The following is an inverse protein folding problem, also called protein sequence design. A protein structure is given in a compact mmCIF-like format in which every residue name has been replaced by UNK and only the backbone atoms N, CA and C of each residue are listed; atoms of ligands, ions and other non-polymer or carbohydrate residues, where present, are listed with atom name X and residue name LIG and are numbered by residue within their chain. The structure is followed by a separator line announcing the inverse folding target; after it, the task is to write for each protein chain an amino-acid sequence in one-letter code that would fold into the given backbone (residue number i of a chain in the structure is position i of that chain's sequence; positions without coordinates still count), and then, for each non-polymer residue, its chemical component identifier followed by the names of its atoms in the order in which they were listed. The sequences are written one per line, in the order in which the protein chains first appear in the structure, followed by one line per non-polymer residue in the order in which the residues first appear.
data_IF_144444319326
#
_entry.id   IF_144444319326
#
_cell.length_a   1.000
_cell.length_b   1.000
_cell.length_c   1.000
_cell.angle_alpha   90.00
_cell.angle_beta   90.00
_cell.angle_gamma   90.00
#
_symmetry.space_group_name_H-M   'P 1'
#
loop_
_entity.id
_entity.type
_entity.pdbx_description
1 polymer ?
#
# COMPACT_ATOMS: atom_id res chain seq x y z
N UNK A 1 -23.99 9.79 -28.48
CA UNK A 1 -24.06 10.38 -27.46
C UNK A 1 -22.93 10.33 -26.43
N UNK A 2 -21.66 10.69 -26.16
CA UNK A 2 -20.98 9.73 -25.28
C UNK A 2 -21.14 10.82 -23.75
N UNK A 3 -21.55 9.89 -22.47
CA UNK A 3 -22.43 9.81 -21.59
C UNK A 3 -20.83 10.33 -20.75
N UNK A 4 -20.33 11.95 -20.50
CA UNK A 4 -19.13 12.34 -19.76
C UNK A 4 -19.46 12.41 -18.37
N UNK A 5 -20.42 11.64 -18.01
CA UNK A 5 -20.52 11.74 -16.30
C UNK A 5 -18.81 11.13 -15.90
N UNK A 6 -18.57 11.66 -14.94
CA UNK A 6 -16.68 11.50 -14.21
C UNK A 6 -17.04 9.99 -14.02
N UNK A 7 -16.18 9.60 -14.75
CA UNK A 7 -15.79 8.08 -14.93
C UNK A 7 -15.30 7.85 -13.29
N UNK A 8 -15.61 6.63 -12.83
CA UNK A 8 -15.18 5.89 -11.60
C UNK A 8 -13.91 7.24 -11.68
N UNK A 9 -13.35 6.99 -9.74
CA UNK A 9 -12.41 7.50 -9.88
C UNK A 9 -11.16 5.98 -9.13
N UNK A 10 -9.64 6.35 -9.10
CA UNK A 10 -9.16 5.82 -9.25
C UNK A 10 -8.90 5.20 -8.39
N UNK A 11 -9.43 5.28 -7.30
CA UNK A 11 -9.71 4.16 -6.00
C UNK A 11 -10.34 3.20 -6.26
N UNK A 12 -11.70 3.87 -6.76
CA UNK A 12 -13.07 2.99 -7.23
C UNK A 12 -12.48 1.71 -8.05
N UNK A 13 -11.59 2.08 -9.07
CA UNK A 13 -11.38 1.54 -10.05
C UNK A 13 -10.24 0.40 -9.95
N UNK A 14 -9.03 0.80 -8.73
CA UNK A 14 -8.46 -0.31 -8.40
C UNK A 14 -9.08 -1.36 -7.30
N UNK A 15 -10.30 -0.76 -6.65
CA UNK A 15 -11.49 -2.05 -5.63
C UNK A 15 -11.40 -2.67 -7.18
N UNK A 16 -12.35 -2.10 -7.67
CA UNK A 16 -13.29 -3.09 -9.06
C UNK A 16 -12.16 -3.88 -9.46
N UNK A 17 -10.94 -3.72 -9.98
CA UNK A 17 -9.61 -4.51 -10.48
C UNK A 17 -9.54 -5.98 -9.68
N UNK A 18 -9.30 -4.99 -8.13
CA UNK A 18 -8.97 -6.32 -6.94
C UNK A 18 -9.65 -7.33 -7.18
N UNK A 19 -11.55 -7.07 -7.34
CA UNK A 19 -12.35 -7.64 -7.08
C UNK A 19 -12.33 -8.70 -8.44
N UNK A 20 -12.08 -8.03 -9.28
CA UNK A 20 -11.91 -8.84 -11.02
C UNK A 20 -11.14 -10.23 -10.43
N UNK A 21 -10.12 -9.97 -9.89
CA UNK A 21 -9.10 -10.77 -9.42
C UNK A 21 -9.14 -11.86 -8.53
N UNK A 22 -10.82 -11.79 -8.04
CA UNK A 22 -11.11 -12.38 -7.07
C UNK A 22 -11.04 -12.48 -5.65
N UNK A 23 -10.61 -11.29 -5.60
CA UNK A 23 -10.63 -10.71 -3.92
C UNK A 23 -11.97 -10.03 -3.28
N UNK A 24 -12.19 -10.55 -2.27
CA UNK A 24 -13.57 -9.77 -1.44
C UNK A 24 -12.59 -8.42 -0.80
N UNK A 25 -14.02 -7.59 -0.15
CA UNK A 25 -13.94 -6.67 -0.06
C UNK A 25 -13.42 -6.53 1.19
N UNK A 26 -13.32 -7.69 2.27
CA UNK A 26 -12.40 -7.71 3.47
C UNK A 26 -10.91 -8.13 3.00
N UNK A 27 -11.20 -8.55 2.42
CA UNK A 27 -9.46 -8.76 1.82
C UNK A 27 -8.68 -8.14 1.26
N UNK A 28 -8.94 -6.92 0.81
CA UNK A 28 -8.63 -5.61 0.38
C UNK A 28 -8.69 -4.99 1.76
N UNK A 29 -9.43 -4.92 2.12
CA UNK A 29 -9.50 -4.38 3.78
C UNK A 29 -7.91 -4.88 4.44
N UNK A 30 -7.84 -6.32 4.41
CA UNK A 30 -6.70 -6.63 5.33
C UNK A 30 -5.26 -6.32 4.93
N UNK A 31 -5.65 -6.56 3.42
CA UNK A 31 -4.18 -6.14 2.73
C UNK A 31 -3.61 -4.85 3.43
N UNK A 32 -4.38 -3.96 3.74
CA UNK A 32 -3.95 -2.28 3.96
C UNK A 32 -4.27 -2.42 5.01
N UNK A 33 -5.05 -2.72 6.32
CA UNK A 33 -5.16 -2.36 7.50
C UNK A 33 -6.42 -1.93 7.36
N UNK A 34 -7.12 -1.74 6.54
CA UNK A 34 -8.19 -0.97 6.64
C UNK A 34 -9.84 -2.25 6.87
N UNK A 35 -10.73 -1.46 7.57
CA UNK A 35 -12.03 -1.84 7.69
C UNK A 35 -12.68 -2.45 6.45
N UNK A 36 -13.73 -3.50 6.48
CA UNK A 36 -14.59 -3.85 5.26
C UNK A 36 -15.00 -2.51 4.59
N UNK A 37 -16.03 -2.08 5.40
CA UNK A 37 -16.86 -0.94 5.41
C UNK A 37 -15.86 0.68 4.63
N UNK A 38 -14.70 0.38 4.87
CA UNK A 38 -14.00 1.35 4.44
C UNK A 38 -14.06 1.22 2.71
N UNK A 39 -13.72 -0.45 2.45
CA UNK A 39 -13.39 -0.12 1.37
C UNK A 39 -14.92 -0.60 0.56
N UNK A 40 -15.71 -0.90 1.14
CA UNK A 40 -17.12 -0.48 0.63
C UNK A 40 -17.36 1.06 0.32
N UNK A 41 -16.85 1.90 1.23
CA UNK A 41 -17.42 3.50 1.31
C UNK A 41 -16.31 3.85 0.00
N UNK A 42 -15.25 3.28 -0.18
CA UNK A 42 -14.36 2.93 -1.72
C UNK A 42 -15.06 2.87 -2.60
N UNK A 43 -15.20 1.99 -2.99
CA UNK A 43 -15.80 1.13 -4.06
C UNK A 43 -17.26 1.77 -4.18
N UNK A 44 -18.13 2.72 -3.38
CA UNK A 44 -18.86 3.46 -3.90
C UNK A 44 -18.46 4.51 -3.81
N UNK A 45 -17.42 5.32 -4.43
CA UNK A 45 -17.19 6.65 -4.67
C UNK A 45 -17.09 7.51 -3.28
N UNK A 46 -17.60 7.04 -2.30
CA UNK A 46 -17.57 8.26 -0.97
C UNK A 46 -16.16 8.26 -0.41
N UNK A 47 -15.13 7.49 -0.54
CA UNK A 47 -13.63 8.15 0.05
C UNK A 47 -12.88 7.80 -0.90
N UNK A 48 -11.70 8.11 -1.00
CA UNK A 48 -10.28 7.53 -1.66
C UNK A 48 -9.32 7.00 -0.73
N UNK A 49 -8.61 6.52 -1.67
CA UNK A 49 -7.26 5.91 -0.84
C UNK A 49 -6.30 7.55 -0.74
N UNK A 50 -5.45 7.26 0.62
CA UNK A 50 -4.44 7.85 0.39
C UNK A 50 -3.39 7.41 0.03
N UNK A 51 -2.21 8.50 -0.40
CA UNK A 51 -0.84 7.58 -0.84
C UNK A 51 -0.47 6.58 -0.28
N UNK A 52 -0.40 6.49 0.98
CA UNK A 52 0.17 5.61 1.93
C UNK A 52 -0.47 4.33 1.73
N UNK A 53 -1.83 4.73 1.57
CA UNK A 53 -3.09 3.38 1.47
C UNK A 53 -2.35 2.57 0.03
N UNK A 54 -2.20 3.69 -1.14
CA UNK A 54 -1.46 3.07 -2.45
C UNK A 54 0.02 2.60 -1.91
N UNK A 55 0.62 3.31 -1.47
CA UNK A 55 1.88 2.16 -0.84
C UNK A 55 1.86 0.81 -0.59
N UNK A 56 0.28 0.70 0.43
CA UNK A 56 0.75 -0.62 1.27
C UNK A 56 -0.31 -1.61 0.46
N UNK A 57 -0.52 -1.16 -1.11
CA UNK A 57 -0.79 -1.99 -1.81
C UNK A 57 0.31 -2.46 -2.94
N UNK A 58 1.01 -1.43 -2.78
CA UNK A 58 2.62 -1.94 -3.53
C UNK A 58 3.16 -3.23 -2.89
N UNK A 59 3.28 -3.00 -1.73
CA UNK A 59 3.98 -3.84 -0.81
C UNK A 59 3.18 -5.09 -0.73
N UNK A 60 2.09 -5.28 -0.01
CA UNK A 60 1.65 -6.46 -0.31
C UNK A 60 0.93 -7.05 -1.33
N UNK A 61 1.16 -6.79 -2.20
CA UNK A 61 0.98 -7.44 -3.99
C UNK A 61 2.57 -7.53 -4.67
N UNK A 62 3.34 -6.98 -4.53
CA UNK A 62 4.64 -7.51 -4.65
C UNK A 62 4.67 -6.92 -6.13
N UNK A 63 3.71 -5.39 -6.31
CA UNK A 63 3.39 -5.19 -8.07
C UNK A 63 3.82 -2.95 -8.09
N UNK A 64 4.56 -2.52 -9.15
CA UNK A 64 4.39 -1.08 -8.96
C UNK A 64 3.60 -0.64 -9.01
N UNK A 65 3.16 0.23 -7.88
CA UNK A 65 2.13 1.12 -7.95
C UNK A 65 0.97 1.64 -9.38
N UNK A 66 2.14 1.92 -9.75
CA UNK A 66 1.98 2.30 -11.48
C UNK A 66 1.68 2.11 -12.22
N UNK A 67 2.41 0.62 -12.34
CA UNK A 67 1.75 -0.84 -13.00
C UNK A 67 0.39 -1.07 -12.13
N UNK A 68 -0.25 -1.22 -11.05
CA UNK A 68 -1.44 -1.65 -10.50
C UNK A 68 -2.34 -0.24 -11.16
N UNK A 69 -1.85 1.21 -10.75
CA UNK A 69 -3.03 1.80 -11.31
C UNK A 69 -3.46 2.09 -12.83
N UNK A 70 -2.23 1.55 -13.73
CA UNK A 70 -2.97 1.26 -15.58
C UNK A 70 -3.45 0.40 -15.71
N UNK A 71 -3.35 -0.31 -14.95
CA UNK A 71 -4.14 -1.96 -14.94
C UNK A 71 -5.63 -1.58 -14.36
N UNK A 72 -5.86 -1.13 -13.10
CA UNK A 72 -7.00 -1.04 -12.72
C UNK A 72 -7.86 0.45 -13.77
N UNK A 73 -7.46 1.37 -14.72
CA UNK A 73 -8.07 2.55 -15.16
C UNK A 73 -8.16 1.70 -16.60
N UNK A 74 -7.33 1.00 -16.85
CA UNK A 74 -7.19 1.36 -18.73
C UNK A 74 -7.45 -0.43 -19.20
N UNK A 75 -7.37 -1.52 -18.37
CA UNK A 75 -7.85 -2.83 -18.80
C UNK A 75 -8.67 -3.08 -19.83
N UNK A 76 -9.77 -2.56 -19.04
CA UNK A 76 -11.36 -2.92 -20.38
C UNK A 76 -11.89 -1.64 -20.80
N UNK A 77 -10.87 -0.70 -20.90
CA UNK A 77 -11.24 0.84 -21.76
C UNK A 77 -10.12 0.65 -23.41
N UNK A 78 -9.14 -0.05 -23.35
CA UNK A 78 -8.27 -0.06 -24.21
C UNK A 78 -8.59 -0.56 -25.83
N UNK A 79 -9.06 -0.08 -26.80
CA UNK A 79 -8.80 -0.98 -28.23
C UNK A 79 -8.04 -1.90 -28.35
N UNK A 80 -8.73 -2.91 -28.63
CA UNK A 80 -7.85 -3.93 -29.54
C UNK A 80 -6.62 -3.91 -29.89
N UNK A 81 -6.17 -2.78 -31.26
CA UNK A 81 -5.53 -2.37 -31.62
C UNK A 81 -4.07 -1.70 -30.53
N UNK A 82 -4.84 -1.17 -29.49
CA UNK A 82 -3.89 -0.54 -28.62
C UNK A 82 -3.34 -1.64 -27.48
N UNK A 83 -3.88 -3.12 -27.70
CA UNK A 83 -3.62 -3.82 -26.53
C UNK A 83 -1.88 -4.14 -26.89
N UNK A 84 -1.36 -4.25 -27.71
CA UNK A 84 0.38 -4.44 -27.69
C UNK A 84 0.75 -3.27 -27.14
N UNK A 85 0.86 -2.14 -27.45
CA UNK A 85 1.43 -1.36 -26.85
C UNK A 85 1.48 -1.08 -25.52
N UNK A 86 0.30 -1.44 -25.09
CA UNK A 86 -0.43 -0.89 -23.66
C UNK A 86 0.41 -2.33 -22.54
N UNK A 87 0.41 -3.99 -23.34
CA UNK A 87 1.53 -4.57 -22.46
C UNK A 87 2.98 -4.28 -22.70
N UNK A 88 3.56 -3.49 -23.83
CA UNK A 88 4.74 -2.94 -23.72
C UNK A 88 5.17 -2.01 -22.65
N UNK A 89 3.98 -0.90 -22.40
CA UNK A 89 4.16 -0.06 -21.44
C UNK A 89 4.11 -0.87 -20.20
N UNK A 90 3.33 -1.56 -19.57
CA UNK A 90 2.93 -2.67 -18.39
C UNK A 90 4.71 -3.18 -18.30
N UNK A 91 4.95 -3.72 -19.40
CA UNK A 91 6.61 -4.08 -19.19
C UNK A 91 7.83 -3.41 -18.85
N UNK A 92 7.49 -2.49 -19.55
CA UNK A 92 8.69 -1.56 -18.81
C UNK A 92 8.65 -0.81 -17.59
N UNK A 93 7.32 -0.46 -17.33
CA UNK A 93 6.76 -0.40 -15.50
C UNK A 93 7.82 -1.48 -14.73
N UNK A 94 6.91 -2.64 -15.17
CA UNK A 94 7.66 -3.31 -13.83
C UNK A 94 8.91 -3.78 -14.05
N UNK A 95 9.96 -3.66 -15.08
CA UNK A 95 11.35 -3.43 -15.18
C UNK A 95 12.17 -2.68 -14.90
N UNK A 96 11.36 -1.47 -14.68
CA UNK A 96 11.82 -0.09 -13.88
C UNK A 96 11.73 -0.17 -12.54
N UNK A 97 10.94 -0.54 -12.42
CA UNK A 97 10.41 -1.02 -10.74
C UNK A 97 11.19 -1.69 -9.60
N UNK A 98 12.03 -2.79 -10.70
CA UNK A 98 12.65 -4.10 -10.62
C UNK A 98 14.17 -3.66 -10.52
N UNK A 99 14.91 -2.55 -11.43
CA UNK A 99 16.20 -1.84 -11.70
C UNK A 99 16.05 -0.91 -10.43
N UNK A 100 14.84 -0.06 -9.76
CA UNK A 100 15.21 0.81 -9.08
C UNK A 100 15.46 -0.50 -7.23
N UNK A 101 14.92 -1.61 -7.46
CA UNK A 101 15.54 -2.27 -6.33
C UNK A 101 16.09 -2.83 -6.17
N UNK A 102 17.19 -2.96 -7.02
CA UNK A 102 18.53 -3.85 -7.22
C UNK A 102 19.17 -2.40 -7.00
N UNK A 103 19.17 -0.93 -7.34
CA UNK A 103 19.83 0.19 -6.89
C UNK A 103 19.38 0.38 -5.50
N UNK A 104 18.39 0.52 -5.06
CA UNK A 104 18.20 0.63 -3.75
C UNK A 104 18.93 -0.50 -2.42
N UNK A 105 19.60 -2.25 -2.80
CA UNK A 105 19.54 -2.66 -2.63
C UNK A 105 21.60 -3.21 -2.92
N UNK A 106 22.36 -2.22 -4.22
CA UNK A 106 23.43 -2.30 -3.77
C UNK A 106 24.27 -1.47 -2.89
N UNK A 107 23.53 -0.03 -2.73
CA UNK A 107 23.75 1.09 -1.79
C UNK A 107 24.33 0.60 -0.49
N UNK A 108 23.75 -0.65 0.02
CA UNK A 108 23.73 -1.28 1.43
C UNK A 108 24.85 -1.92 1.51
N UNK A 109 25.65 -2.19 0.35
CA UNK A 109 26.70 -3.56 0.55
C UNK A 109 28.09 -2.42 1.15
N UNK A 110 28.34 -1.14 1.09
CA UNK A 110 29.55 -0.31 1.16
C UNK A 110 29.52 0.29 2.73
N UNK A 111 28.89 -0.07 3.53
CA UNK A 111 28.65 0.22 4.98
C UNK A 111 29.63 -0.52 5.90
N UNK A 112 29.66 -2.00 5.82
CA UNK A 112 30.42 -2.74 6.71
C UNK A 112 31.85 -2.96 7.24
N UNK A 113 32.58 -1.49 7.07
CA UNK A 113 34.10 -1.92 6.87
C UNK A 113 34.29 -0.50 7.70
N UNK A 114 33.74 0.02 9.00
CA UNK A 114 34.30 0.88 9.75
C UNK A 114 34.28 0.26 11.28
N UNK A 115 35.45 -0.57 11.42
CA UNK A 115 36.00 -0.58 12.61
C UNK A 115 34.93 -0.47 14.15
N UNK A 116 34.69 -1.11 14.84
CA UNK A 116 35.12 -1.83 16.06
C UNK A 116 36.12 -0.21 17.31
N UNK A 117 35.24 -0.94 18.56
CA UNK A 117 35.37 -0.30 19.96
C UNK A 117 34.59 1.38 20.40
N UNK A 118 34.02 0.90 21.28
CA UNK A 118 33.68 1.20 22.55
C UNK A 118 33.18 0.97 23.46
N UNK A 119 33.30 -0.41 24.66
CA UNK A 119 32.87 -0.49 25.47
C UNK A 119 32.52 0.63 26.53
N UNK A 120 31.08 0.42 27.10
CA UNK A 120 30.95 1.39 27.98
C UNK A 120 29.55 1.00 28.85
N UNK A 121 29.99 0.21 29.64
CA UNK A 121 29.27 -0.35 30.59
C UNK A 121 28.59 1.05 31.44
N UNK A 122 27.34 1.33 31.77
CA UNK A 122 26.73 2.50 32.62
C UNK A 122 25.17 1.63 33.30
N UNK A 123 25.68 0.98 34.26
CA UNK A 123 24.42 0.76 35.27
C UNK A 123 22.61 0.89 34.66
N UNK A 124 21.74 0.22 35.49
CA UNK A 124 20.34 0.22 35.89
C UNK A 124 20.18 1.53 36.63
N UNK A 125 19.44 2.69 36.25
CA UNK A 125 18.53 3.22 36.99
C UNK A 125 17.81 2.79 37.67
N UNK A 126 17.22 2.81 39.36
CA UNK A 126 16.44 2.38 39.94
C UNK A 126 14.63 1.98 39.46
N UNK A 127 14.23 1.53 39.86
CA UNK A 127 12.92 1.10 39.58
C UNK A 127 12.14 2.25 40.62
N UNK A 128 11.10 2.72 40.24
CA UNK A 128 10.30 3.63 41.36
C UNK A 128 9.15 2.81 41.61
N UNK A 129 8.65 2.20 42.76
CA UNK A 129 7.55 1.82 43.27
C UNK A 129 6.68 2.76 43.83
N UNK A 130 5.26 2.86 43.18
CA UNK A 130 4.60 3.69 44.03
C UNK A 130 3.58 4.73 43.34
N UNK A 131 2.44 3.65 43.25
CA UNK A 131 0.40 4.15 43.76
C UNK A 131 -0.13 3.09 42.94
N UNK A 132 -0.66 2.25 44.33
CA UNK A 132 -2.06 1.95 44.22
C UNK A 132 -3.12 2.93 44.61
N UNK A 133 -4.33 2.43 44.80
CA UNK A 133 -5.50 1.81 44.31
C UNK A 133 -6.48 3.16 44.51
N UNK A 134 -7.18 3.61 43.10
CA UNK A 134 -8.46 4.56 43.39
C UNK A 134 -9.46 3.83 43.02
N UNK A 135 -10.47 3.20 43.90
CA UNK A 135 -11.17 2.58 43.63
C UNK A 135 -12.36 3.82 44.17
N UNK A 136 -13.90 3.73 43.88
CA UNK A 136 -14.90 4.06 43.90
C UNK A 136 -15.21 5.06 41.96
N UNK A 137 -16.97 4.54 41.50
CA UNK A 137 -17.77 4.48 42.19
C UNK A 137 -18.64 4.09 41.08
N UNK A 138 -20.14 2.98 41.18
CA UNK A 138 -21.18 3.06 40.42
C UNK A 138 -22.00 4.06 40.94
N UNK A 139 -22.11 4.51 40.18
CA UNK A 139 -24.08 5.00 40.45
C UNK A 139 -24.51 5.51 38.80
N UNK A 140 -25.60 4.68 37.92
CA UNK A 140 -26.62 5.18 37.18
C UNK A 140 -26.76 4.07 36.82
#
# INVERSE_FOLDING_TARGET
MTNNGPGPTLSMALVDYLREQGRTLHDIGDMIGLSESFISRVANGHRGFTIDHLEAFERNLGQPLAALLVEARWRNSIPEEMRGKYEEVLTLLRDLAGLRTQLDADEVSDSDEVGETRTATHGPAPVRPGRSPGARRAVG
#
